data_IF_120707847125
#
_entry.id   IF_120707847125
#
_cell.length_a   1.000
_cell.length_b   1.000
_cell.length_c   1.000
_cell.angle_alpha   90.00
_cell.angle_beta   90.00
_cell.angle_gamma   90.00
#
_symmetry.space_group_name_H-M   'P 1'
#
loop_
_entity.id
_entity.type
_entity.pdbx_description
1 polymer ?
#
# COMPACT_ATOMS: atom_id res chain seq x y z
N UNK A 1 31.84 -27.12 20.79
CA UNK A 1 30.94 -28.28 19.95
C UNK A 1 29.54 -28.44 20.46
N UNK A 2 28.77 -27.76 20.22
CA UNK A 2 27.48 -28.07 20.58
C UNK A 2 26.46 -28.10 19.40
N UNK A 3 26.24 -29.54 18.75
CA UNK A 3 25.61 -30.00 17.73
C UNK A 3 24.45 -29.64 18.24
N UNK A 4 23.63 -28.76 17.54
CA UNK A 4 22.13 -28.39 17.61
C UNK A 4 21.14 -29.26 17.42
N UNK A 5 21.46 -30.47 18.22
CA UNK A 5 20.29 -31.69 17.72
C UNK A 5 18.92 -31.45 18.52
N UNK A 6 17.76 -31.99 18.14
CA UNK A 6 16.40 -31.71 18.88
C UNK A 6 17.11 -32.44 20.05
N UNK A 7 16.17 -32.56 21.31
CA UNK A 7 16.57 -32.34 22.39
C UNK A 7 15.55 -34.44 22.63
N UNK A 8 14.66 -34.59 21.63
CA UNK A 8 14.50 -35.98 21.31
C UNK A 8 15.30 -36.82 20.35
N UNK A 9 16.73 -36.01 19.60
CA UNK A 9 17.23 -36.55 19.07
C UNK A 9 18.45 -37.25 20.07
N UNK A 10 18.72 -36.37 20.98
CA UNK A 10 19.52 -36.65 21.73
C UNK A 10 19.69 -37.35 22.75
N UNK A 11 17.90 -37.79 23.69
CA UNK A 11 17.73 -38.75 24.14
C UNK A 11 18.31 -40.22 23.00
N UNK A 12 17.75 -40.29 22.60
CA UNK A 12 17.54 -41.46 21.48
C UNK A 12 19.20 -41.64 21.34
N UNK A 13 19.73 -41.03 21.21
CA UNK A 13 21.30 -41.45 21.09
C UNK A 13 21.71 -42.13 22.61
N UNK A 14 21.66 -41.13 23.32
CA UNK A 14 21.96 -41.65 24.82
C UNK A 14 21.40 -43.04 25.11
N UNK A 15 20.17 -43.70 24.87
CA UNK A 15 19.33 -44.95 25.37
C UNK A 15 19.90 -46.05 24.51
N UNK A 16 20.06 -45.90 23.20
CA UNK A 16 20.43 -46.72 21.84
C UNK A 16 22.20 -47.57 22.26
N UNK A 17 21.80 -48.67 23.57
CA UNK A 17 23.06 -49.54 23.75
C UNK A 17 23.99 -49.76 22.86
N UNK A 18 23.57 -49.82 21.73
CA UNK A 18 23.89 -50.71 20.95
C UNK A 18 25.50 -49.40 20.26
N UNK A 19 26.52 -49.53 19.92
CA UNK A 19 27.77 -48.58 19.34
C UNK A 19 27.53 -48.76 17.68
N UNK A 20 27.37 -49.42 17.30
CA UNK A 20 27.31 -49.33 15.80
C UNK A 20 26.05 -49.12 15.53
N UNK A 21 24.70 -49.35 16.30
CA UNK A 21 23.18 -48.70 15.57
C UNK A 21 23.48 -47.04 16.16
N UNK A 22 24.27 -46.99 17.09
CA UNK A 22 24.01 -45.52 17.91
C UNK A 22 25.01 -44.61 16.74
N UNK A 23 26.10 -45.10 15.96
CA UNK A 23 26.84 -44.38 14.98
C UNK A 23 26.06 -44.11 14.03
N UNK A 24 25.34 -45.06 13.13
CA UNK A 24 24.67 -44.97 12.37
C UNK A 24 23.37 -43.91 12.39
N UNK A 25 23.00 -43.52 13.50
CA UNK A 25 22.14 -42.96 13.64
C UNK A 25 22.63 -41.58 14.18
N UNK A 26 23.80 -41.00 14.29
CA UNK A 26 24.73 -40.24 14.48
C UNK A 26 24.94 -39.75 13.15
N UNK A 27 24.96 -40.45 12.50
CA UNK A 27 25.48 -39.97 11.23
C UNK A 27 24.84 -39.34 10.18
N UNK A 28 23.39 -40.23 10.36
CA UNK A 28 22.01 -39.47 9.76
C UNK A 28 21.91 -38.50 10.54
N UNK A 29 21.92 -38.00 11.46
CA UNK A 29 21.64 -36.71 12.32
C UNK A 29 22.86 -35.60 11.88
N UNK A 30 23.97 -35.87 11.86
CA UNK A 30 24.77 -34.96 11.38
C UNK A 30 24.15 -34.87 9.95
N UNK A 31 24.25 -35.98 9.21
CA UNK A 31 23.62 -35.55 7.81
C UNK A 31 22.93 -34.67 7.32
N UNK A 32 21.91 -34.69 8.35
CA UNK A 32 20.57 -33.72 8.16
C UNK A 32 21.02 -32.19 8.24
N UNK A 33 22.45 -32.27 9.52
CA UNK A 33 22.59 -30.73 9.57
C UNK A 33 23.68 -30.30 8.96
N UNK A 34 24.12 -30.88 7.87
CA UNK A 34 25.24 -30.42 6.88
C UNK A 34 24.11 -30.04 5.66
N UNK A 35 22.98 -30.83 5.48
CA UNK A 35 22.13 -30.10 4.53
C UNK A 35 21.97 -28.79 4.78
N UNK A 36 21.45 -28.54 6.46
CA UNK A 36 21.03 -27.32 6.58
C UNK A 36 21.52 -26.55 6.83
N UNK A 37 23.00 -26.28 6.98
CA UNK A 37 23.65 -25.56 7.03
C UNK A 37 24.46 -25.34 5.60
N UNK A 38 24.39 -26.18 4.65
CA UNK A 38 24.14 -25.80 2.98
C UNK A 38 23.20 -25.09 2.80
N UNK A 39 21.80 -25.26 2.50
CA UNK A 39 20.89 -24.45 2.22
C UNK A 39 20.82 -22.59 3.18
N UNK A 40 21.07 -22.53 4.61
CA UNK A 40 21.75 -21.38 4.96
C UNK A 40 22.65 -20.46 4.47
N UNK A 41 23.84 -21.25 3.87
CA UNK A 41 25.02 -20.29 3.18
C UNK A 41 24.52 -20.27 2.16
N UNK A 42 23.31 -20.87 1.26
CA UNK A 42 22.67 -20.58 -0.22
C UNK A 42 22.31 -19.43 0.35
N UNK A 43 20.97 -19.59 1.06
CA UNK A 43 20.09 -18.49 1.11
C UNK A 43 21.16 -16.84 1.34
N UNK A 44 21.95 -16.69 2.67
CA UNK A 44 22.90 -15.79 2.87
C UNK A 44 23.83 -15.45 1.53
N UNK A 45 24.20 -16.09 0.95
CA UNK A 45 24.71 -15.84 -0.27
C UNK A 45 24.30 -14.95 -1.35
N UNK A 46 22.81 -15.42 -1.41
CA UNK A 46 21.60 -14.86 -2.41
C UNK A 46 21.80 -13.63 -1.85
N UNK A 47 21.06 -13.19 -0.28
CA UNK A 47 20.40 -12.22 0.34
C UNK A 47 21.69 -11.27 -0.12
N UNK A 48 23.16 -11.68 0.27
CA UNK A 48 24.31 -10.53 0.00
C UNK A 48 24.76 -10.13 -1.51
N UNK A 49 24.31 -10.92 -2.18
CA UNK A 49 24.15 -10.84 -3.53
C UNK A 49 23.17 -9.09 -3.76
N UNK A 50 22.21 -9.60 -3.38
CA UNK A 50 20.85 -8.97 -3.41
C UNK A 50 21.21 -7.86 -2.82
N UNK A 51 21.55 -7.77 -1.73
CA UNK A 51 22.06 -6.54 -0.70
C UNK A 51 22.96 -5.35 -1.46
N UNK A 52 24.04 -6.47 -2.17
CA UNK A 52 25.16 -5.83 -2.90
C UNK A 52 24.86 -5.20 -4.16
N UNK A 53 24.03 -5.72 -4.90
CA UNK A 53 23.22 -5.00 -5.73
C UNK A 53 22.23 -3.80 -5.81
N UNK A 54 21.30 -3.49 -4.53
CA UNK A 54 20.66 -2.70 -4.56
C UNK A 54 21.37 -1.86 -4.26
N UNK A 55 22.64 -1.77 -3.25
CA UNK A 55 23.26 -0.68 -2.65
C UNK A 55 24.47 -0.13 -3.90
N UNK A 56 24.61 -1.04 -4.58
CA UNK A 56 25.73 -0.48 -6.14
C UNK A 56 24.68 0.22 -7.45
N UNK A 57 23.77 -0.02 -7.05
CA UNK A 57 23.11 0.28 -8.03
C UNK A 57 21.95 2.37 -7.48
N UNK A 58 21.79 1.60 -5.96
CA UNK A 58 21.38 3.21 -5.70
C UNK A 58 22.73 4.17 -5.53
N UNK A 59 23.98 3.42 -5.21
CA UNK A 59 25.38 4.51 -5.38
C UNK A 59 25.37 4.86 -7.18
N UNK A 60 25.41 4.01 -7.82
CA UNK A 60 25.54 4.39 -9.32
C UNK A 60 24.50 5.30 -9.63
N UNK A 61 23.58 4.96 -9.36
CA UNK A 61 22.02 6.24 -9.48
C UNK A 61 22.33 8.26 -8.79
N UNK A 62 22.76 7.57 -7.84
CA UNK A 62 23.67 9.05 -7.38
C UNK A 62 24.85 9.58 -7.91
N UNK A 63 25.82 9.09 -8.45
CA UNK A 63 26.72 9.17 -9.37
C UNK A 63 26.03 9.58 -10.48
N UNK A 64 25.35 9.04 -10.98
CA UNK A 64 24.39 9.63 -12.63
C UNK A 64 23.71 10.99 -12.60
N UNK A 65 23.15 11.52 -11.14
CA UNK A 65 22.79 12.62 -10.81
C UNK A 65 23.40 13.22 -10.63
N UNK A 66 25.02 13.47 -10.02
CA UNK A 66 26.17 14.34 -9.91
C UNK A 66 26.35 14.27 -11.11
N UNK A 67 26.74 13.42 -11.75
CA UNK A 67 27.41 14.04 -13.60
C UNK A 67 26.10 14.43 -14.44
N UNK A 68 25.06 14.24 -14.41
CA UNK A 68 23.75 14.63 -15.18
C UNK A 68 24.13 16.22 -14.33
N UNK A 69 23.78 16.75 -13.33
CA UNK A 69 23.62 17.93 -12.60
C UNK A 69 25.04 18.95 -13.26
N UNK A 70 26.22 17.72 -13.58
CA UNK A 70 27.14 18.69 -13.68
C UNK A 70 27.73 19.01 -15.14
N UNK A 71 27.36 17.99 -16.29
CA UNK A 71 26.87 18.38 -17.78
C UNK A 71 26.12 19.75 -17.92
N UNK A 72 24.78 19.82 -17.17
CA UNK A 72 23.93 21.01 -17.67
C UNK A 72 22.99 20.30 -18.36
N UNK A 73 22.75 19.30 -19.15
CA UNK A 73 22.32 19.00 -20.38
C UNK A 73 20.66 18.29 -20.51
N UNK A 74 20.29 18.09 -19.02
CA UNK A 74 18.75 17.60 -19.51
C UNK A 74 18.02 17.68 -18.10
N UNK A 75 17.41 19.15 -18.44
CA UNK A 75 16.20 19.23 -17.77
C UNK A 75 15.17 18.20 -17.51
N UNK A 76 14.90 17.64 -18.78
CA UNK A 76 14.20 16.26 -19.21
C UNK A 76 14.25 15.12 -17.92
N UNK A 77 16.21 14.94 -17.36
CA UNK A 77 16.10 14.06 -16.61
C UNK A 77 15.89 14.26 -15.62
N UNK A 78 16.51 15.76 -14.50
CA UNK A 78 16.61 15.93 -13.51
C UNK A 78 14.32 16.07 -12.88
N UNK A 79 13.71 16.29 -14.07
CA UNK A 79 12.33 16.29 -13.63
C UNK A 79 11.91 14.73 -13.83
N UNK A 80 12.72 13.35 -14.27
CA UNK A 80 12.27 11.96 -14.06
C UNK A 80 12.34 11.77 -12.78
N UNK A 81 13.69 11.99 -12.15
CA UNK A 81 13.86 11.67 -11.14
C UNK A 81 13.48 12.19 -9.82
N UNK A 82 12.85 13.69 -9.82
CA UNK A 82 11.86 13.98 -9.14
C UNK A 82 10.64 13.44 -9.06
N UNK A 83 9.97 12.87 -9.67
CA UNK A 83 8.72 11.92 -9.94
C UNK A 83 8.83 10.63 -8.66
N UNK A 84 10.68 9.99 -9.25
CA UNK A 84 10.80 8.91 -8.66
C UNK A 84 11.08 9.01 -7.05
N UNK A 85 11.78 10.25 -6.49
CA UNK A 85 11.89 10.70 -5.44
C UNK A 85 10.68 10.54 -4.58
N UNK A 86 9.34 11.07 -5.57
CA UNK A 86 7.98 11.30 -4.80
C UNK A 86 7.24 10.19 -4.82
N UNK A 87 7.31 9.43 -5.84
CA UNK A 87 7.04 8.02 -5.91
C UNK A 87 7.18 7.06 -4.27
N UNK A 88 8.56 7.25 -4.15
CA UNK A 88 9.44 6.53 -2.69
C UNK A 88 8.49 6.68 -1.39
N UNK A 89 8.51 8.11 -1.40
CA UNK A 89 7.90 8.93 -0.72
C UNK A 89 6.48 8.57 -0.14
N UNK A 90 5.79 8.03 -0.68
CA UNK A 90 4.20 7.62 -0.87
C UNK A 90 4.23 6.15 -0.46
N UNK A 91 4.96 5.70 -0.35
CA UNK A 91 5.19 3.97 0.53
C UNK A 91 3.70 3.86 -0.56
N UNK A 92 4.00 3.24 -1.73
CA UNK A 92 3.03 2.70 -2.24
C UNK A 92 3.03 1.00 -2.31
N UNK A 93 2.06 0.01 -2.45
CA UNK A 93 2.55 -1.20 -3.27
C UNK A 93 3.13 -1.38 -3.81
N UNK A 94 3.96 -2.44 -4.22
CA UNK A 94 5.06 -2.97 -4.96
C UNK A 94 4.83 -2.44 -6.64
N UNK A 95 3.70 -3.41 -6.29
CA UNK A 95 3.31 -3.14 -8.24
C UNK A 95 2.84 -1.91 -8.54
N UNK A 96 2.31 -0.86 -7.44
CA UNK A 96 2.10 0.22 -8.09
C UNK A 96 3.39 0.99 -8.73
N UNK A 97 4.29 1.32 -7.42
CA UNK A 97 5.64 1.41 -7.48
C UNK A 97 6.37 1.12 -8.79
N UNK A 98 6.54 0.04 -9.21
CA UNK A 98 7.37 -0.66 -10.21
C UNK A 98 6.20 0.46 -11.99
N UNK A 99 5.14 0.27 -11.61
CA UNK A 99 4.51 0.88 -12.64
C UNK A 99 4.46 2.38 -12.75
N UNK A 100 4.76 3.52 -11.72
CA UNK A 100 5.24 4.84 -12.18
C UNK A 100 6.54 4.87 -12.22
N UNK A 101 7.43 4.05 -11.76
CA UNK A 101 8.93 3.96 -12.02
C UNK A 101 9.12 3.97 -13.33
N UNK A 102 8.51 2.48 -14.52
CA UNK A 102 8.68 3.02 -15.61
C UNK A 102 7.93 3.58 -16.06
N UNK A 103 6.76 4.50 -16.64
CA UNK A 103 6.47 5.37 -16.69
C UNK A 103 7.52 6.80 -16.44
N UNK A 104 8.30 6.96 -15.36
CA UNK A 104 9.15 7.99 -14.93
C UNK A 104 10.39 8.15 -15.81
N UNK A 105 10.80 6.48 -15.97
CA UNK A 105 12.16 6.10 -16.67
C UNK A 105 11.74 6.77 -18.54
N UNK A 106 10.57 5.81 -18.53
CA UNK A 106 9.98 6.33 -20.00
C UNK A 106 9.93 7.96 -20.66
N UNK A 107 9.74 8.90 -19.18
CA UNK A 107 9.95 10.46 -19.18
C UNK A 107 11.32 10.77 -19.71
N UNK A 108 12.11 10.17 -19.21
CA UNK A 108 13.48 10.69 -18.98
C UNK A 108 14.13 10.23 -19.91
N UNK A 109 13.73 9.39 -20.63
CA UNK A 109 14.55 8.94 -22.32
C UNK A 109 13.39 9.83 -23.63
N UNK A 110 12.47 10.53 -22.99
CA UNK A 110 11.69 11.45 -24.13
C UNK A 110 11.86 12.49 -24.35
N UNK A 111 12.13 13.65 -25.68
CA UNK A 111 12.29 15.22 -25.37
C UNK A 111 11.62 15.52 -24.55
N UNK A 112 11.89 16.63 -23.70
CA UNK A 112 10.39 17.76 -22.94
C UNK A 112 9.67 18.33 -23.39
N UNK A 113 9.67 18.27 -24.79
CA UNK A 113 9.15 18.77 -25.77
C UNK A 113 8.29 18.23 -26.59
N UNK A 114 8.07 16.74 -25.89
CA UNK A 114 7.14 16.13 -27.01
C UNK A 114 5.84 16.33 -25.99
N UNK A 115 4.70 16.00 -27.08
CA UNK A 115 3.58 16.15 -26.85
C UNK A 115 2.75 14.79 -25.83
N UNK A 116 4.12 13.73 -25.70
CA UNK A 116 3.45 12.18 -25.51
C UNK A 116 4.04 12.40 -23.59
N UNK A 117 5.12 13.04 -23.92
CA UNK A 117 6.06 13.57 -22.29
C UNK A 117 5.20 14.77 -21.81
N UNK A 118 4.12 15.36 -22.20
CA UNK A 118 3.05 16.29 -21.42
C UNK A 118 1.86 15.40 -20.86
N UNK A 119 1.65 14.26 -21.89
CA UNK A 119 0.92 13.05 -21.41
C UNK A 119 1.11 12.58 -20.04
N UNK A 120 2.76 11.96 -20.35
CA UNK A 120 3.08 10.97 -18.82
C UNK A 120 3.59 12.10 -17.86
N UNK A 121 3.79 13.47 -17.80
CA UNK A 121 3.76 14.32 -16.84
C UNK A 121 2.03 14.55 -16.15
N UNK A 122 1.15 14.54 -16.81
CA UNK A 122 0.05 14.80 -16.29
C UNK A 122 -0.48 13.50 -15.54
N UNK A 123 -0.57 12.57 -16.13
CA UNK A 123 -0.85 11.00 -15.59
C UNK A 123 0.60 11.08 -14.23
N UNK A 124 1.71 11.21 -14.43
CA UNK A 124 2.21 11.52 -12.98
C UNK A 124 2.39 12.45 -11.75
N UNK A 125 2.16 13.41 -12.26
CA UNK A 125 1.14 14.69 -11.65
C UNK A 125 -0.25 14.25 -10.53
N UNK A 126 -1.08 14.02 -11.83
CA UNK A 126 -2.56 13.25 -11.17
C UNK A 126 -2.44 12.42 -10.36
N UNK A 127 -1.77 11.21 -10.37
CA UNK A 127 -1.74 10.01 -9.48
C UNK A 127 -0.92 9.81 -8.46
N UNK A 128 0.02 11.56 -8.56
CA UNK A 128 0.95 11.93 -7.25
C UNK A 128 0.16 12.85 -6.11
N UNK A 129 -0.68 13.26 -6.53
CA UNK A 129 -1.62 14.32 -6.02
C UNK A 129 -2.83 13.34 -5.16
N UNK A 130 -3.56 12.06 -6.00
CA UNK A 130 -4.07 11.35 -5.09
C UNK A 130 -4.08 11.11 -3.16
N UNK A 131 -4.71 11.40 -2.53
CA UNK A 131 -4.26 11.43 -0.96
C UNK A 131 -4.13 9.28 -0.96
N UNK A 132 -3.04 9.12 -1.54
CA UNK A 132 -2.36 7.68 -1.07
C UNK A 132 -2.12 7.30 0.78
N UNK A 133 -2.50 6.20 0.81
CA UNK A 133 -2.73 6.06 2.21
C UNK A 133 -2.99 6.74 3.11
N UNK A 134 -4.39 7.56 2.85
CA UNK A 134 -4.89 8.89 3.85
C UNK A 134 -6.15 8.49 3.62
N UNK A 135 -6.55 8.20 5.23
CA UNK A 135 -7.93 7.71 5.72
C UNK A 135 -8.29 8.52 6.60
N UNK A 136 -9.05 9.07 6.65
CA UNK A 136 -9.95 10.22 7.50
C UNK A 136 -10.74 8.85 8.68
N UNK A 137 -10.72 9.60 9.64
CA UNK A 137 -11.22 8.37 10.73
C UNK A 137 -12.23 8.58 10.86
N UNK A 138 -13.42 8.04 10.20
CA UNK A 138 -15.01 8.68 10.53
C UNK A 138 -15.31 8.28 11.93
N UNK A 139 -16.05 9.34 12.78
CA UNK A 139 -16.73 9.14 14.09
C UNK A 139 -18.44 9.04 13.91
N UNK A 140 -18.79 7.68 13.43
CA UNK A 140 -20.53 7.91 13.33
C UNK A 140 -20.73 7.81 14.60
N UNK A 141 -21.78 8.75 14.79
CA UNK A 141 -22.79 9.50 16.25
C UNK A 141 -24.38 9.28 15.73
N UNK A 142 -25.17 8.43 15.62
CA UNK A 142 -26.09 8.67 15.05
C UNK A 142 -26.73 9.92 15.64
N UNK A 143 -26.91 10.03 17.44
CA UNK A 143 -27.19 11.04 17.92
C UNK A 143 -27.23 12.60 17.36
N UNK A 144 -25.99 12.61 16.94
CA UNK A 144 -25.08 13.75 16.13
C UNK A 144 -26.08 14.02 14.68
N UNK A 145 -26.19 13.02 13.96
CA UNK A 145 -26.90 12.81 12.66
C UNK A 145 -27.77 13.01 12.65
N UNK A 146 -28.87 12.80 13.52
CA UNK A 146 -30.38 12.95 13.71
C UNK A 146 -30.38 14.32 14.14
N UNK A 147 -29.64 15.25 14.99
CA UNK A 147 -29.81 16.60 15.33
C UNK A 147 -29.61 17.47 13.88
N UNK A 148 -28.56 16.94 13.13
CA UNK A 148 -27.93 17.67 11.77
C UNK A 148 -29.15 17.46 10.98
N UNK A 149 -29.43 16.29 10.67
CA UNK A 149 -30.91 16.18 9.73
C UNK A 149 -32.21 17.03 9.87
N UNK A 150 -32.36 17.08 11.43
CA UNK A 150 -33.55 18.04 11.76
C UNK A 150 -33.13 19.51 11.74
N UNK A 151 -32.26 19.99 11.64
CA UNK A 151 -31.92 20.97 11.75
C UNK A 151 -31.66 21.82 10.29
N UNK A 152 -31.04 20.79 9.49
CA UNK A 152 -30.96 21.41 7.78
C UNK A 152 -31.85 20.82 6.96
N UNK A 153 -32.96 20.26 7.53
CA UNK A 153 -34.08 19.53 6.63
C UNK A 153 -35.71 20.49 7.36
N UNK A 154 -36.51 20.50 6.65
CA UNK A 154 -37.60 20.87 7.75
C UNK A 154 -38.58 19.38 6.66
N UNK A 155 -39.40 18.88 7.87
CA UNK A 155 -40.39 17.57 7.46
C UNK A 155 -39.31 16.15 7.24
N UNK A 156 -39.82 16.09 6.44
CA UNK A 156 -39.38 14.90 5.78
C UNK A 156 -38.99 13.37 5.98
N UNK A 157 -40.19 13.33 8.00
CA UNK A 157 -38.94 12.33 8.61
C UNK A 157 -39.14 10.81 7.95
N UNK A 158 -39.72 10.25 7.08
CA UNK A 158 -39.42 9.35 6.61
C UNK A 158 -38.36 9.06 5.72
N UNK A 159 -37.92 9.95 4.94
CA UNK A 159 -36.38 10.14 4.51
C UNK A 159 -35.14 9.88 5.42
N UNK A 160 -35.62 11.30 6.62
CA UNK A 160 -34.19 11.25 7.56
C UNK A 160 -34.46 9.70 8.40
N UNK A 161 -35.43 9.13 8.52
CA UNK A 161 -35.73 7.88 9.49
C UNK A 161 -34.37 6.77 8.40
N UNK A 162 -34.54 6.50 6.68
CA UNK A 162 -34.63 5.89 6.35
C UNK A 162 -32.82 5.82 6.18
N UNK A 163 -32.12 7.26 5.72
CA UNK A 163 -30.96 7.95 6.30
C UNK A 163 -30.39 7.65 7.17
N UNK A 164 -31.10 7.46 8.52
CA UNK A 164 -30.55 7.43 9.90
C UNK A 164 -30.39 5.58 10.18
N UNK A 165 -30.99 4.47 9.42
CA UNK A 165 -31.12 3.28 9.11
C UNK A 165 -29.66 2.82 8.22
N UNK A 166 -29.20 3.65 7.64
CA UNK A 166 -28.48 3.43 6.53
C UNK A 166 -26.63 3.26 6.97
N UNK A 167 -26.87 5.06 8.01
CA UNK A 167 -25.87 5.56 8.64
C UNK A 167 -25.72 4.42 10.10
N UNK A 168 -26.89 3.73 10.68
CA UNK A 168 -26.46 2.64 11.96
C UNK A 168 -26.18 1.44 11.07
N UNK A 169 -26.44 1.02 10.05
CA UNK A 169 -25.58 -0.49 9.39
C UNK A 169 -24.60 -0.32 8.97
N UNK A 170 -23.95 0.93 8.59
CA UNK A 170 -22.21 1.37 8.10
C UNK A 170 -21.64 1.56 9.20
N UNK A 171 -22.66 1.96 10.35
CA UNK A 171 -21.96 1.73 11.60
C UNK A 171 -20.96 0.21 12.53
N UNK A 172 -22.45 -0.56 12.26
CA UNK A 172 -22.30 -1.53 12.64
C UNK A 172 -21.32 -2.75 12.12
N UNK A 173 -21.34 -2.60 10.59
CA UNK A 173 -20.50 -3.85 9.70
C UNK A 173 -19.95 -2.61 8.61
N UNK A 174 -18.73 -1.71 9.14
CA UNK A 174 -18.07 -0.92 8.49
C UNK A 174 -17.48 -1.62 6.63
N UNK A 175 -17.35 -2.80 6.30
CA UNK A 175 -16.95 -3.44 5.45
C UNK A 175 -18.12 -3.47 4.34
N UNK A 176 -19.20 -3.26 4.82
CA UNK A 176 -20.46 -3.30 4.10
C UNK A 176 -20.38 -2.00 2.60
N UNK A 177 -19.66 -2.10 1.87
CA UNK A 177 -19.29 -1.19 0.82
C UNK A 177 -20.79 -1.87 -0.31
N UNK A 178 -22.04 -0.96 -0.32
CA UNK A 178 -22.92 -1.85 -1.26
C UNK A 178 -24.18 -0.86 -1.31
N UNK A 179 -24.48 -0.35 -0.75
CA UNK A 179 -25.71 0.28 -0.34
C UNK A 179 -25.55 2.23 -0.72
N UNK A 180 -25.98 1.91 -2.19
CA UNK A 180 -25.73 3.70 -2.37
C UNK A 180 -27.31 4.18 -2.15
N UNK A 181 -27.64 5.57 -1.91
CA UNK A 181 -29.12 6.01 -1.70
C UNK A 181 -29.43 6.97 -2.33
N UNK A 182 -30.07 6.41 -3.62
CA UNK A 182 -30.80 7.64 -4.48
C UNK A 182 -31.40 8.28 -4.12
N UNK A 183 -31.85 9.12 -3.91
CA UNK A 183 -33.04 10.45 -4.07
C UNK A 183 -33.71 10.99 -4.85
N UNK A 184 -35.56 10.24 -5.30
CA UNK A 184 -35.82 10.57 -6.22
C UNK A 184 -36.20 11.45 -5.93
N UNK A 185 -37.14 12.10 -7.09
CA UNK A 185 -38.69 12.98 -6.49
C UNK A 185 -38.40 14.22 -7.44
N UNK A 186 -39.51 15.41 -7.64
CA UNK A 186 -39.78 16.21 -8.05
C UNK A 186 -38.09 17.47 -8.08
N UNK A 187 -38.19 18.51 -9.45
CA UNK A 187 -36.91 19.53 -9.27
C UNK A 187 -37.63 20.55 -7.82
N UNK A 188 -36.51 21.05 -7.23
CA UNK A 188 -36.72 21.88 -6.25
C UNK A 188 -36.87 21.59 -4.84
N UNK A 189 -36.94 20.51 -4.46
CA UNK A 189 -37.04 19.49 -3.24
C UNK A 189 -36.26 19.40 -2.38
N UNK A 190 -34.78 19.81 -3.19
CA UNK A 190 -33.77 20.28 -2.25
C UNK A 190 -32.24 19.39 -2.19
N UNK A 191 -32.64 17.96 -3.36
CA UNK A 191 -31.98 16.79 -3.40
C UNK A 191 -30.17 17.04 -3.73
N UNK A 192 -30.31 18.52 -4.39
CA UNK A 192 -28.71 18.24 -5.08
C UNK A 192 -27.39 18.83 -4.22
N UNK A 193 -27.91 20.04 -3.39
CA UNK A 193 -27.12 21.12 -3.03
C UNK A 193 -27.49 20.66 -1.26
N UNK A 194 -28.54 20.20 -0.41
CA UNK A 194 -27.86 20.43 1.03
C UNK A 194 -27.68 19.34 1.47
N UNK A 195 -27.62 17.82 0.64
CA UNK A 195 -27.97 16.46 1.75
C UNK A 195 -26.40 15.68 1.26
N UNK A 196 -26.04 16.09 -0.05
CA UNK A 196 -24.43 15.86 -0.48
C UNK A 196 -23.55 16.38 0.25
N UNK A 197 -23.65 17.45 0.44
CA UNK A 197 -22.70 18.47 0.91
C UNK A 197 -22.52 18.84 2.32
N UNK A 198 -23.89 18.66 2.96
CA UNK A 198 -23.59 18.58 4.20
C UNK A 198 -23.48 17.68 5.26
N UNK A 199 -23.83 16.37 4.83
CA UNK A 199 -23.34 14.99 5.03
C UNK A 199 -21.88 14.68 5.22
N UNK A 200 -21.24 15.29 4.08
CA UNK A 200 -20.09 15.42 3.63
C UNK A 200 -19.16 16.11 4.53
N UNK A 201 -19.55 17.09 4.87
CA UNK A 201 -19.00 17.70 5.64
C UNK A 201 -19.10 17.58 7.19
N UNK A 202 -20.00 17.32 7.75
CA UNK A 202 -20.15 16.98 9.33
C UNK A 202 -19.93 15.60 9.70
N UNK A 203 -20.04 14.52 9.26
CA UNK A 203 -19.47 13.04 9.28
C UNK A 203 -18.28 12.92 9.33
N UNK A 204 -17.48 13.93 8.92
CA UNK A 204 -15.59 13.21 8.68
C UNK A 204 -15.87 12.91 7.18
N UNK A 205 -15.90 13.78 5.91
CA UNK A 205 -14.97 13.19 4.69
C UNK A 205 -15.69 12.45 3.82
N UNK A 206 -15.21 12.79 2.57
CA UNK A 206 -15.07 12.17 1.01
C UNK A 206 -16.45 11.45 0.90
N UNK A 207 -17.71 11.49 1.14
CA UNK A 207 -18.62 11.34 0.48
C UNK A 207 -19.08 11.95 -0.86
N UNK A 208 -17.99 11.30 -1.59
CA UNK A 208 -17.84 11.64 -3.28
C UNK A 208 -18.44 9.94 -4.05
N UNK A 209 -18.36 9.23 -3.38
CA UNK A 209 -18.83 8.19 -3.75
C UNK A 209 -19.97 7.40 -3.63
N UNK A 210 -20.62 7.87 -2.72
CA UNK A 210 -21.96 7.36 -2.29
C UNK A 210 -23.67 8.37 -2.46
N UNK A 211 -22.93 9.15 -3.32
CA UNK A 211 -24.41 10.26 -3.96
C UNK A 211 -24.01 10.48 -5.25
N UNK A 212 -25.07 9.28 -6.13
CA UNK A 212 -25.65 10.20 -7.33
C UNK A 212 -26.98 10.15 -7.24
#
# INVERSE_FOLDING_TARGET
YNINLDFYDKQALLEESNIMKRLGMLYGCLVKEVEVLELEKEIQDEVKENIDQNQREYYLREQMRVIAGQLGEDEGQDEAYDYIDRIYELKLSEENTEKLIKEAERLSKMPSSSQEAFVIRNYLDTVLELPWNKSTKIKLDINKAAKILDKDHYGMKKVKERILESIAVHGLMPEVTGQIICLVGPPGVGKNINWTFHCKKRLGENMREYLW
#
